data_IF_026385432221
#
_entry.id   IF_026385432221
#
_cell.length_a   1.000
_cell.length_b   1.000
_cell.length_c   1.000
_cell.angle_alpha   90.00
_cell.angle_beta   90.00
_cell.angle_gamma   90.00
#
_symmetry.space_group_name_H-M   'P 1'
#
loop_
_entity.id
_entity.type
_entity.pdbx_description
1 polymer ?
#
# COMPACT_ATOMS: atom_id res chain seq x y z
N UNK A 1 -7.88 0.62 3.25
CA UNK A 1 -7.99 2.16 2.77
C UNK A 1 -8.36 3.01 4.31
N UNK A 2 -7.60 3.20 5.22
CA UNK A 2 -8.43 3.48 6.49
C UNK A 2 -7.97 5.10 7.10
N UNK A 3 -7.31 5.41 6.72
CA UNK A 3 -6.40 7.19 7.17
C UNK A 3 -5.55 7.77 5.85
N UNK A 4 -6.45 7.88 5.01
CA UNK A 4 -5.22 8.66 3.97
C UNK A 4 -5.15 9.64 4.18
N UNK A 5 -5.87 10.70 4.92
CA UNK A 5 -5.71 11.86 5.11
C UNK A 5 -4.57 12.30 6.06
N UNK A 6 -3.98 11.28 6.62
CA UNK A 6 -2.57 11.33 7.32
C UNK A 6 -1.60 12.12 6.09
N UNK A 7 -1.90 11.86 5.25
CA UNK A 7 -0.86 12.41 3.58
C UNK A 7 -0.75 13.74 4.02
N UNK A 8 -2.34 14.11 3.59
CA UNK A 8 -2.28 15.36 3.69
C UNK A 8 -1.74 16.44 5.07
N UNK A 9 -1.97 15.78 6.36
CA UNK A 9 -1.25 16.25 7.17
C UNK A 9 -0.13 16.29 7.24
N UNK A 10 0.60 15.27 7.05
CA UNK A 10 2.33 15.46 6.76
C UNK A 10 2.77 16.46 5.70
N UNK A 11 2.34 16.63 4.37
CA UNK A 11 2.18 17.79 3.68
C UNK A 11 2.07 18.83 4.41
N UNK A 12 0.68 19.56 5.19
CA UNK A 12 0.31 20.58 5.86
C UNK A 12 1.67 21.40 6.89
N UNK A 13 2.02 20.24 7.82
CA UNK A 13 2.95 20.18 8.64
C UNK A 13 4.35 20.52 8.24
N UNK A 14 4.90 19.96 6.75
CA UNK A 14 6.16 20.04 6.71
C UNK A 14 6.41 18.60 7.32
N UNK A 15 6.16 17.92 7.16
CA UNK A 15 7.01 16.41 7.97
C UNK A 15 7.62 15.75 7.27
N UNK A 16 8.90 15.49 6.67
CA UNK A 16 9.75 14.75 6.11
C UNK A 16 9.45 13.26 6.95
N UNK A 17 8.76 12.53 6.11
CA UNK A 17 8.87 10.91 6.75
C UNK A 17 8.66 10.09 4.71
N UNK A 18 9.13 8.58 5.34
CA UNK A 18 9.08 7.92 4.37
C UNK A 18 7.89 7.38 4.50
N UNK A 19 6.96 7.01 3.68
CA UNK A 19 5.95 6.11 4.11
C UNK A 19 5.83 4.60 2.57
N UNK A 20 6.09 3.57 3.42
CA UNK A 20 6.28 2.41 2.30
C UNK A 20 5.05 1.25 2.09
N UNK A 21 4.40 1.39 1.26
CA UNK A 21 3.21 1.20 1.65
C UNK A 21 3.22 -0.42 0.94
N UNK A 22 2.99 -1.45 1.37
CA UNK A 22 3.25 -2.84 1.49
C UNK A 22 1.49 -3.21 0.61
N UNK A 23 1.64 -3.03 -0.46
CA UNK A 23 0.33 -3.46 -1.32
C UNK A 23 0.14 -4.64 -2.01
N UNK A 24 0.01 -5.78 -1.14
CA UNK A 24 -0.91 -6.91 -1.52
C UNK A 24 -2.06 -7.36 -1.98
N UNK A 25 -2.18 -6.26 -1.99
CA UNK A 25 -3.97 -6.13 -2.80
C UNK A 25 -4.98 -6.54 -1.77
N UNK A 26 -4.86 -6.87 -0.48
CA UNK A 26 -6.08 -7.76 0.21
C UNK A 26 -5.10 -6.85 1.66
N UNK A 27 -6.07 -7.19 2.55
CA UNK A 27 -6.26 -7.81 4.06
C UNK A 27 -5.94 -9.59 4.18
N UNK A 28 -4.47 -9.60 3.95
CA UNK A 28 -4.03 -10.93 3.84
C UNK A 28 -4.40 -11.81 4.84
N UNK A 29 -3.72 -11.33 6.34
CA UNK A 29 -4.04 -11.59 6.98
C UNK A 29 -5.73 -12.54 7.07
N UNK A 30 -6.15 -11.50 7.26
CA UNK A 30 -8.10 -11.89 7.59
C UNK A 30 -8.24 -13.02 6.37
N UNK A 31 -8.07 -12.44 4.71
CA UNK A 31 -8.27 -13.35 4.05
C UNK A 31 -7.70 -15.09 4.21
N UNK A 32 -6.41 -14.66 5.13
CA UNK A 32 -6.07 -16.76 5.14
C UNK A 32 -6.62 -16.86 6.25
N UNK A 33 -7.56 -15.68 7.38
CA UNK A 33 -7.91 -16.63 8.77
C UNK A 33 -9.40 -16.83 7.93
N UNK A 34 -10.48 -16.03 6.84
CA UNK A 34 -11.41 -16.71 6.27
C UNK A 34 -11.70 -17.89 5.80
N UNK A 35 -10.52 -18.30 5.31
CA UNK A 35 -10.01 -19.41 4.43
C UNK A 35 -10.04 -20.69 5.24
N UNK A 36 -9.14 -20.50 6.23
CA UNK A 36 -9.13 -21.63 7.40
C UNK A 36 -10.55 -21.99 7.98
N UNK A 37 -11.03 -20.69 8.43
CA UNK A 37 -12.76 -21.21 8.84
C UNK A 37 -13.68 -21.10 8.29
N UNK A 38 -13.55 -21.05 7.26
CA UNK A 38 -14.51 -21.05 5.96
C UNK A 38 -14.54 -22.95 6.00
N UNK A 39 -13.04 -23.38 5.61
CA UNK A 39 -12.88 -24.75 5.15
C UNK A 39 -13.39 -25.62 6.86
N UNK A 40 -12.93 -25.18 8.10
CA UNK A 40 -13.14 -26.11 9.18
C UNK A 40 -14.62 -26.02 8.97
N UNK A 41 -15.25 -25.39 8.61
CA UNK A 41 -17.04 -24.95 8.56
C UNK A 41 -17.41 -25.57 7.81
N UNK A 42 -17.12 -26.43 6.70
CA UNK A 42 -17.13 -27.13 5.47
C UNK A 42 -17.90 -25.88 4.13
N UNK A 43 -18.07 -24.58 4.84
CA UNK A 43 -18.19 -23.89 3.67
C UNK A 43 -17.32 -23.54 2.20
N UNK A 44 -16.04 -24.21 2.34
CA UNK A 44 -15.15 -23.85 0.69
C UNK A 44 -14.01 -22.55 0.93
N UNK A 45 -13.99 -22.21 0.57
CA UNK A 45 -12.80 -21.15 -0.05
C UNK A 45 -13.05 -20.48 -0.54
N UNK A 46 -13.29 -20.27 -2.09
CA UNK A 46 -13.96 -19.64 -2.55
C UNK A 46 -14.77 -17.95 -2.74
N UNK A 47 -15.50 -17.60 -1.25
CA UNK A 47 -15.63 -16.45 -1.16
C UNK A 47 -15.08 -15.76 0.14
N UNK A 48 -13.79 -16.57 0.30
CA UNK A 48 -13.23 -15.50 1.27
C UNK A 48 -12.30 -14.30 1.09
N UNK A 49 -12.38 -14.21 0.05
CA UNK A 49 -11.92 -12.67 -1.12
C UNK A 49 -12.80 -11.69 -0.75
N UNK A 50 -14.11 -12.11 -0.65
CA UNK A 50 -15.05 -11.17 -0.72
C UNK A 50 -14.95 -10.72 1.14
N UNK A 51 -15.28 -8.95 0.70
CA UNK A 51 -14.71 -7.71 1.61
C UNK A 51 -13.20 -7.89 2.09
N UNK A 52 -12.43 -8.77 1.55
CA UNK A 52 -11.22 -8.77 2.25
C UNK A 52 -10.13 -8.72 1.39
N UNK A 53 -10.56 -9.05 -0.21
CA UNK A 53 -9.77 -8.13 -1.47
C UNK A 53 -9.73 -6.66 -1.79
N UNK A 54 -8.56 -6.18 -2.42
CA UNK A 54 -8.87 -5.11 -2.90
C UNK A 54 -8.67 -4.97 -4.10
N UNK A 55 -9.51 -5.51 -4.81
CA UNK A 55 -9.66 -5.67 -6.52
C UNK A 55 -10.85 -4.87 -7.31
N UNK A 56 -10.32 -4.64 -8.52
CA UNK A 56 -11.19 -4.02 -8.95
C UNK A 56 -12.08 -2.98 -8.92
N UNK A 57 -11.99 -1.95 -8.66
CA UNK A 57 -10.23 -1.60 -9.21
C UNK A 57 -9.23 -1.82 -8.38
N UNK A 58 -8.02 -1.93 -8.54
CA UNK A 58 -6.54 -1.87 -7.58
C UNK A 58 -6.58 -0.14 -7.42
N UNK A 59 -5.87 0.07 -6.31
CA UNK A 59 -5.67 1.74 -5.64
C UNK A 59 -4.54 2.04 -6.08
N UNK A 60 -4.78 3.32 -6.58
CA UNK A 60 -3.02 3.65 -7.56
C UNK A 60 -2.82 4.68 -5.95
N UNK A 61 -1.80 4.11 -5.19
CA UNK A 61 -1.57 4.77 -3.93
C UNK A 61 -0.40 5.72 -4.65
N UNK A 62 0.05 5.62 -5.80
CA UNK A 62 0.87 6.84 -6.04
C UNK A 62 0.27 8.00 -6.67
N UNK A 63 -0.99 7.88 -6.94
CA UNK A 63 -1.72 9.55 -7.68
C UNK A 63 -2.69 9.51 -6.17
N UNK A 64 -2.93 8.44 -5.26
CA UNK A 64 -3.23 9.03 -4.06
C UNK A 64 -2.82 10.04 -3.03
N UNK A 65 -1.25 9.61 -3.33
CA UNK A 65 -0.25 10.51 -2.66
C UNK A 65 -0.03 11.79 -3.10
N UNK A 66 0.27 11.89 -4.44
CA UNK A 66 0.40 13.06 -5.84
C UNK A 66 -0.92 14.16 -5.11
N UNK A 67 -2.31 13.50 -5.10
CA UNK A 67 -3.23 14.19 -5.23
C UNK A 67 -3.06 14.81 -3.92
N UNK A 68 -2.52 14.69 -2.84
CA UNK A 68 -2.31 14.91 -1.56
C UNK A 68 -1.11 15.95 -1.04
N UNK A 69 -0.46 16.07 -2.08
CA UNK A 69 0.91 16.94 -1.82
C UNK A 69 2.33 15.94 -1.59
N UNK A 70 1.93 14.43 -1.72
CA UNK A 70 3.11 14.00 -1.30
C UNK A 70 3.67 13.49 -2.48
N UNK A 71 5.35 13.20 -2.15
CA UNK A 71 6.15 12.77 -3.46
C UNK A 71 5.25 11.48 -3.37
N UNK A 72 4.80 10.80 -4.71
CA UNK A 72 4.27 9.57 -5.18
C UNK A 72 5.63 8.71 -5.94
N UNK A 73 5.76 7.54 -5.65
CA UNK A 73 6.65 6.91 -6.12
C UNK A 73 6.20 4.96 -6.14
N UNK A 74 5.21 4.62 -7.36
CA UNK A 74 5.27 3.10 -7.77
C UNK A 74 4.23 2.99 -8.83
N UNK A 75 3.43 2.64 -9.06
CA UNK A 75 3.45 0.52 -8.25
C UNK A 75 4.58 0.17 -8.44
N UNK A 76 5.75 0.00 -7.56
CA UNK A 76 7.10 -1.07 -8.30
C UNK A 76 6.70 -2.58 -7.91
N UNK A 77 6.82 -3.08 -9.14
CA UNK A 77 6.38 -4.58 -9.14
C UNK A 77 8.22 -5.29 -9.56
N UNK A 78 9.20 -5.04 -10.30
CA UNK A 78 9.83 -5.58 -9.73
C UNK A 78 10.77 -5.54 -8.72
N UNK A 79 10.95 -5.87 -8.07
CA UNK A 79 11.90 -6.06 -6.77
C UNK A 79 13.48 -4.98 -7.21
N UNK A 80 13.93 -5.52 -8.24
CA UNK A 80 15.28 -4.40 -8.48
C UNK A 80 15.63 -3.16 -8.62
N UNK A 81 13.86 -2.73 -9.20
CA UNK A 81 13.54 -1.06 -8.99
C UNK A 81 13.26 -0.42 -7.38
N UNK A 82 12.80 -1.20 -6.74
CA UNK A 82 13.12 -1.04 -5.16
C UNK A 82 13.90 0.04 -4.49
N UNK A 83 15.40 -0.89 -4.93
CA UNK A 83 16.62 -0.05 -4.40
C UNK A 83 16.32 1.44 -4.94
N UNK A 84 16.56 1.46 -5.92
CA UNK A 84 16.67 3.26 -6.73
C UNK A 84 15.21 3.80 -6.41
N UNK A 85 14.11 2.92 -6.39
CA UNK A 85 12.86 3.83 -6.41
C UNK A 85 13.30 4.76 -4.47
N UNK A 86 13.70 3.44 -3.39
CA UNK A 86 13.78 3.97 -2.20
C UNK A 86 15.17 5.47 -2.21
N UNK A 87 15.89 4.95 -2.87
CA UNK A 87 16.80 6.29 -3.11
C UNK A 87 16.09 7.61 -3.43
N UNK A 88 15.51 7.46 -4.58
CA UNK A 88 14.90 8.73 -4.94
C UNK A 88 14.14 8.94 -3.83
N UNK A 89 12.78 8.51 -3.26
CA UNK A 89 12.12 8.73 -2.56
C UNK A 89 13.15 9.20 -0.97
N UNK A 90 13.67 8.67 -0.82
CA UNK A 90 14.73 8.97 0.50
C UNK A 90 14.96 10.87 -0.05
N UNK A 91 15.68 10.47 -1.23
CA UNK A 91 16.38 12.25 -1.28
C UNK A 91 15.58 13.45 -1.19
N UNK A 92 14.33 12.67 -2.25
CA UNK A 92 12.69 14.04 -1.65
C UNK A 92 12.32 14.25 0.20
N UNK A 93 12.45 13.22 1.07
CA UNK A 93 12.89 13.39 2.12
C UNK A 93 13.79 14.23 2.96
N UNK A 94 14.85 13.95 2.35
CA UNK A 94 15.78 14.81 2.48
C UNK A 94 15.89 16.28 2.19
N UNK A 95 14.87 16.96 1.17
CA UNK A 95 14.92 18.09 0.79
C UNK A 95 13.44 18.48 1.59
N UNK A 96 13.23 17.68 2.57
CA UNK A 96 11.49 18.34 3.63
C UNK A 96 10.08 17.60 2.90
N UNK A 97 10.11 16.81 2.40
CA UNK A 97 9.27 16.46 1.51
C UNK A 97 8.75 15.52 2.12
N UNK A 98 7.35 15.05 2.59
CA UNK A 98 6.75 13.86 2.50
C UNK A 98 6.66 13.19 1.26
N UNK A 99 7.07 11.61 1.60
CA UNK A 99 6.97 10.58 0.13
C UNK A 99 6.42 9.15 0.36
N UNK A 100 5.77 8.91 -0.48
CA UNK A 100 5.39 7.27 -0.23
C UNK A 100 5.98 6.71 -1.15
N UNK A 101 6.65 5.64 -1.39
CA UNK A 101 6.46 4.17 -2.21
C UNK A 101 5.48 2.98 -2.31
N UNK A 102 5.09 3.10 -3.35
CA UNK A 102 3.74 1.92 -3.27
C UNK A 102 4.76 0.63 -3.67
N UNK A 103 4.77 -0.66 -2.95
CA UNK A 103 5.28 -1.68 -3.00
C UNK A 103 4.61 -2.41 -3.47
N UNK A 104 4.34 -2.98 -4.82
CA UNK A 104 3.78 -4.55 -4.68
C UNK A 104 3.90 -5.65 -4.47
N UNK A 105 3.45 -6.61 -3.84
CA UNK A 105 4.33 -7.73 -2.85
C UNK A 105 2.82 -9.03 -3.27
N UNK A 106 3.31 -9.73 -3.20
CA UNK A 106 2.85 -11.29 -3.07
C UNK A 106 1.76 -11.67 -2.16
N UNK A 107 1.01 -12.01 -2.24
CA UNK A 107 0.18 -12.45 -1.22
C UNK A 107 0.31 -13.62 -0.23
N UNK A 108 0.35 -13.39 0.86
CA UNK A 108 1.23 -13.79 2.20
C UNK A 108 0.89 -13.70 3.37
#
# INVERSE_FOLDING_TARGET
>A
MYAPGVLWTAVHHRIPLLSVMHNNRAYHQEVMHLQRMSNRHNRGIERAHIGTTIDTPNIDYQKLAESMGVYGEGPIWDPKDLGPALRRAIAAVKRGEPALVDVVTQPR
#
